data_IF_369598700700
#
_entry.id   IF_369598700700
#
_cell.length_a   1.000
_cell.length_b   1.000
_cell.length_c   1.000
_cell.angle_alpha   90.00
_cell.angle_beta   90.00
_cell.angle_gamma   90.00
#
_symmetry.space_group_name_H-M   'P 1'
#
loop_
_entity.id
_entity.type
_entity.pdbx_description
1 polymer ?
#
# COMPACT_ATOMS: atom_id res chain seq x y z
N UNK A 1 -32.81 -19.42 -5.76
CA UNK A 1 -32.20 -20.31 -5.42
C UNK A 1 -30.50 -19.96 -4.91
N UNK A 2 -30.43 -20.92 -3.59
CA UNK A 2 -29.55 -20.66 -3.00
C UNK A 2 -28.32 -20.78 -3.80
N UNK A 3 -26.65 -19.80 -4.03
CA UNK A 3 -25.75 -20.08 -4.50
C UNK A 3 -25.19 -21.12 -3.75
N UNK A 4 -23.99 -21.63 -4.51
CA UNK A 4 -23.01 -22.94 -3.78
C UNK A 4 -22.37 -23.71 -4.96
N UNK A 5 -21.68 -24.80 -4.56
CA UNK A 5 -20.41 -25.18 -5.16
C UNK A 5 -20.86 -25.59 -6.66
N UNK A 6 -22.10 -26.46 -6.43
CA UNK A 6 -22.86 -27.52 -7.35
C UNK A 6 -23.28 -26.54 -8.47
N UNK A 7 -23.80 -25.48 -8.29
CA UNK A 7 -24.98 -24.76 -9.01
C UNK A 7 -24.30 -23.22 -9.64
N UNK A 8 -22.98 -22.90 -8.97
CA UNK A 8 -22.78 -21.40 -8.93
C UNK A 8 -21.22 -21.60 -9.84
N UNK A 9 -20.64 -20.68 -10.80
CA UNK A 9 -19.53 -19.98 -11.59
C UNK A 9 -18.87 -19.15 -10.88
N UNK A 10 -17.80 -18.59 -11.01
CA UNK A 10 -17.13 -17.18 -10.43
C UNK A 10 -16.30 -17.03 -11.76
N UNK A 11 -16.97 -15.98 -12.21
CA UNK A 11 -16.28 -15.01 -13.18
C UNK A 11 -14.78 -14.84 -13.05
N UNK A 12 -13.70 -14.51 -13.23
CA UNK A 12 -12.91 -13.55 -13.12
C UNK A 12 -12.30 -12.51 -14.60
N UNK A 13 -12.37 -11.55 -14.36
CA UNK A 13 -11.71 -10.84 -16.02
C UNK A 13 -10.47 -10.07 -15.54
N UNK A 14 -9.91 -10.19 -15.80
CA UNK A 14 -8.11 -10.12 -15.91
C UNK A 14 -7.51 -11.41 -15.53
N UNK A 15 -6.70 -11.59 -16.01
CA UNK A 15 -5.60 -12.53 -15.54
C UNK A 15 -4.12 -12.19 -15.53
N UNK A 16 -4.09 -11.46 -14.85
CA UNK A 16 -2.65 -10.84 -14.17
C UNK A 16 -2.34 -11.44 -13.29
N UNK A 17 -1.69 -11.13 -12.39
CA UNK A 17 -0.84 -12.15 -10.93
C UNK A 17 -1.79 -12.29 -10.00
N UNK A 18 -2.65 -10.83 -9.61
CA UNK A 18 -4.10 -11.50 -8.74
C UNK A 18 -5.07 -12.22 -9.39
N UNK A 19 -5.28 -12.00 -10.48
CA UNK A 19 -6.37 -12.77 -11.27
C UNK A 19 -6.01 -14.42 -11.34
N UNK A 20 -5.07 -14.56 -11.52
CA UNK A 20 -4.05 -16.51 -11.45
C UNK A 20 -4.41 -16.77 -9.97
N UNK A 21 -3.90 -15.77 -8.99
CA UNK A 21 -4.06 -16.07 -7.37
C UNK A 21 -5.38 -16.52 -7.56
N UNK A 22 -6.42 -15.29 -7.48
CA UNK A 22 -7.89 -16.01 -7.57
C UNK A 22 -8.26 -16.87 -8.27
N UNK A 23 -7.94 -17.42 -9.33
CA UNK A 23 -8.71 -18.39 -9.84
C UNK A 23 -7.98 -19.77 -9.52
N UNK A 24 -6.54 -19.87 -9.02
CA UNK A 24 -6.16 -20.71 -8.45
C UNK A 24 -6.81 -21.32 -7.37
N UNK A 25 -7.11 -20.83 -6.28
CA UNK A 25 -7.41 -20.78 -4.97
C UNK A 25 -9.10 -20.86 -4.80
N UNK A 26 -9.77 -20.79 -6.26
CA UNK A 26 -11.20 -20.96 -6.31
C UNK A 26 -11.07 -22.46 -6.26
N UNK A 27 -10.31 -22.21 -7.68
CA UNK A 27 -10.70 -23.70 -8.48
C UNK A 27 -10.15 -25.02 -7.35
N UNK A 28 -8.62 -24.64 -6.37
CA UNK A 28 -8.57 -25.77 -5.66
C UNK A 28 -9.53 -25.91 -4.37
N UNK A 29 -10.53 -24.89 -4.84
CA UNK A 29 -11.90 -24.85 -3.36
C UNK A 29 -12.68 -25.83 -4.08
N UNK A 30 -12.93 -26.23 -4.87
CA UNK A 30 -13.57 -26.87 -6.15
C UNK A 30 -14.54 -26.02 -6.67
N UNK A 31 -14.11 -24.68 -6.78
CA UNK A 31 -15.20 -23.31 -7.55
C UNK A 31 -15.02 -23.85 -9.13
N UNK A 32 -16.06 -23.79 -9.99
CA UNK A 32 -15.98 -24.05 -11.24
C UNK A 32 -15.86 -22.39 -11.26
N UNK A 33 -14.38 -21.84 -12.03
CA UNK A 33 -13.86 -21.19 -12.48
C UNK A 33 -13.74 -20.54 -13.83
N UNK A 34 -14.54 -19.81 -14.20
CA UNK A 34 -14.12 -18.93 -16.29
C UNK A 34 -13.73 -17.43 -15.91
N UNK A 35 -12.84 -17.56 -16.97
CA UNK A 35 -11.40 -16.66 -16.61
C UNK A 35 -11.05 -16.39 -18.25
N UNK A 36 -11.22 -14.63 -18.49
CA UNK A 36 -10.41 -14.14 -19.92
C UNK A 36 -9.04 -13.01 -19.36
N UNK A 37 -8.65 -13.05 -20.03
CA UNK A 37 -7.85 -11.62 -19.90
C UNK A 37 -7.86 -10.99 -21.57
N UNK A 38 -7.09 -9.97 -22.08
CA UNK A 38 -6.68 -9.49 -23.38
C UNK A 38 -6.71 -10.44 -24.40
N UNK A 39 -7.49 -10.25 -25.23
CA UNK A 39 -7.06 -11.38 -26.59
C UNK A 39 -6.38 -11.86 -26.76
N UNK A 40 -4.94 -11.53 -26.96
CA UNK A 40 -3.34 -11.82 -27.26
C UNK A 40 -3.20 -12.77 -26.52
N UNK A 41 -3.58 -12.65 -25.31
CA UNK A 41 -3.18 -13.70 -23.85
C UNK A 41 -4.26 -15.19 -24.27
N UNK A 42 -4.86 -15.15 -24.67
CA UNK A 42 -6.06 -16.17 -24.73
C UNK A 42 -5.75 -17.46 -25.10
N UNK A 43 -4.69 -17.80 -25.64
CA UNK A 43 -4.35 -18.83 -26.35
C UNK A 43 -2.95 -19.43 -25.43
N UNK A 44 -1.89 -18.36 -24.71
CA UNK A 44 -0.79 -18.65 -23.66
C UNK A 44 -1.68 -19.17 -22.55
N UNK A 45 -2.92 -18.39 -22.15
CA UNK A 45 -4.12 -18.92 -20.88
C UNK A 45 -4.21 -20.40 -21.14
N UNK A 46 -4.95 -20.47 -21.92
CA UNK A 46 -5.56 -21.81 -22.35
C UNK A 46 -4.71 -22.98 -21.94
N UNK A 47 -3.14 -22.20 -22.40
CA UNK A 47 -1.96 -24.09 -22.44
C UNK A 47 -1.61 -23.46 -21.25
N UNK A 48 -1.66 -22.93 -20.26
CA UNK A 48 -1.05 -22.37 -18.62
C UNK A 48 -2.38 -22.89 -17.98
N UNK A 49 -3.34 -23.31 -18.01
CA UNK A 49 -4.56 -23.63 -17.41
C UNK A 49 -5.23 -25.02 -17.94
N UNK A 50 -4.88 -25.54 -19.00
CA UNK A 50 -4.57 -26.87 -19.57
C UNK A 50 -5.33 -27.98 -18.69
N UNK A 51 -4.23 -28.16 -17.68
CA UNK A 51 -4.35 -29.24 -16.44
C UNK A 51 -5.30 -29.05 -15.27
N UNK A 52 -5.99 -27.97 -15.54
CA UNK A 52 -7.27 -27.45 -14.52
C UNK A 52 -8.70 -27.12 -14.56
N UNK A 53 -9.25 -28.70 -14.29
CA UNK A 53 -10.34 -28.90 -14.88
C UNK A 53 -11.48 -27.83 -14.67
N UNK A 54 -11.14 -27.29 -13.05
CA UNK A 54 -12.28 -26.57 -12.79
C UNK A 54 -12.11 -24.96 -13.33
N UNK A 55 -10.78 -24.97 -14.10
CA UNK A 55 -10.93 -23.12 -14.77
C UNK A 55 -11.00 -23.45 -16.46
N UNK A 56 -12.01 -22.71 -16.49
CA UNK A 56 -12.35 -22.51 -18.16
C UNK A 56 -11.89 -20.99 -18.54
N UNK A 57 -10.90 -20.79 -19.48
CA UNK A 57 -10.37 -20.31 -19.97
C UNK A 57 -11.56 -19.60 -21.88
N UNK A 58 -11.83 -18.32 -21.33
CA UNK A 58 -13.05 -17.62 -22.40
C UNK A 58 -12.33 -16.93 -23.26
N UNK A 59 -12.75 -16.53 -24.54
CA UNK A 59 -11.64 -15.78 -25.58
C UNK A 59 -12.26 -14.73 -25.02
N UNK A 60 -13.04 -13.75 -24.60
CA UNK A 60 -13.42 -12.24 -23.59
C UNK A 60 -13.94 -12.32 -22.14
N UNK A 61 -14.43 -11.12 -22.02
CA UNK A 61 -15.30 -10.65 -20.87
C UNK A 61 -16.78 -10.97 -20.96
N UNK A 62 -17.30 -10.54 -22.24
CA UNK A 62 -18.79 -10.96 -22.36
C UNK A 62 -18.85 -12.39 -22.29
N UNK A 63 -18.15 -13.14 -22.31
CA UNK A 63 -18.45 -14.70 -22.34
C UNK A 63 -18.31 -14.51 -20.72
N UNK A 64 -17.30 -14.75 -20.22
CA UNK A 64 -17.35 -14.81 -18.56
C UNK A 64 -18.46 -14.03 -17.89
N UNK A 65 -18.94 -13.37 -18.15
CA UNK A 65 -20.08 -12.38 -17.70
C UNK A 65 -21.31 -12.86 -17.88
N UNK A 66 -21.25 -13.69 -18.62
CA UNK A 66 -22.57 -14.26 -19.23
C UNK A 66 -22.93 -15.45 -18.26
N UNK A 67 -21.64 -16.38 -17.87
CA UNK A 67 -22.27 -17.32 -17.72
C UNK A 67 -21.65 -17.71 -16.00
N UNK A 68 -21.13 -16.44 -15.47
CA UNK A 68 -20.87 -16.49 -14.20
C UNK A 68 -21.77 -16.06 -13.20
N UNK A 69 -21.69 -16.54 -11.69
CA UNK A 69 -23.53 -15.86 -11.16
C UNK A 69 -22.50 -14.70 -9.99
N UNK A 70 -21.01 -14.89 -9.69
CA UNK A 70 -20.07 -13.53 -9.15
C UNK A 70 -18.92 -13.39 -10.16
N UNK A 71 -18.91 -12.55 -10.42
CA UNK A 71 -17.83 -11.73 -11.20
C UNK A 71 -16.95 -10.57 -10.54
N UNK A 72 -15.62 -11.26 -10.43
CA UNK A 72 -14.49 -10.55 -9.97
C UNK A 72 -13.74 -9.21 -10.83
N UNK A 73 -13.95 -8.44 -11.44
CA UNK A 73 -12.79 -7.61 -12.48
C UNK A 73 -11.57 -7.21 -11.90
N UNK A 74 -10.31 -8.43 -11.82
CA UNK A 74 -9.06 -8.10 -11.79
C UNK A 74 -8.22 -7.13 -12.72
N UNK A 75 -8.38 -6.15 -12.84
CA UNK A 75 -7.71 -5.43 -14.14
C UNK A 75 -6.91 -4.50 -13.39
N UNK A 76 -5.85 -3.43 -14.10
CA UNK A 76 -5.35 -2.55 -13.43
C UNK A 76 -6.70 -1.27 -13.31
N UNK A 77 -6.23 -0.28 -12.65
CA UNK A 77 -7.27 0.60 -12.01
C UNK A 77 -7.65 1.59 -12.92
N UNK A 78 -7.09 1.86 -13.67
CA UNK A 78 -6.73 3.29 -14.75
C UNK A 78 -7.68 2.28 -15.68
N UNK A 79 -7.52 1.38 -15.97
CA UNK A 79 -8.95 0.46 -17.17
C UNK A 79 -10.62 0.29 -16.60
N UNK A 80 -10.41 0.03 -15.50
CA UNK A 80 -11.79 -0.66 -14.70
C UNK A 80 -13.01 -0.19 -15.36
N UNK A 81 -13.07 1.30 -15.74
CA UNK A 81 -14.53 1.78 -16.29
C UNK A 81 -14.58 1.49 -17.77
N UNK A 82 -13.57 1.66 -18.23
CA UNK A 82 -13.53 1.20 -19.73
C UNK A 82 -13.96 -0.23 -19.83
N UNK A 83 -13.43 -1.38 -19.01
CA UNK A 83 -13.35 -2.60 -18.67
C UNK A 83 -15.05 -3.42 -18.38
N UNK A 84 -15.36 -2.40 -17.37
CA UNK A 84 -16.85 -2.54 -16.72
C UNK A 84 -18.00 -1.82 -18.28
N UNK A 85 -17.52 -0.74 -18.59
CA UNK A 85 -18.38 -0.16 -19.44
C UNK A 85 -18.60 -1.29 -21.05
N UNK A 86 -17.54 -2.25 -21.33
CA UNK A 86 -17.10 -3.09 -22.24
C UNK A 86 -18.22 -4.48 -21.82
N UNK A 87 -17.73 -5.09 -20.90
CA UNK A 87 -18.24 -6.09 -20.60
C UNK A 87 -19.31 -5.78 -19.16
N UNK A 88 -19.65 -4.98 -18.50
CA UNK A 88 -20.80 -5.02 -17.94
C UNK A 88 -22.55 -5.27 -18.77
N UNK A 89 -22.54 -4.69 -19.58
CA UNK A 89 -23.87 -5.09 -19.92
C UNK A 89 -23.84 -6.76 -20.36
N UNK A 90 -23.05 -7.41 -20.73
CA UNK A 90 -23.29 -8.98 -20.44
C UNK A 90 -23.51 -9.25 -19.25
N UNK A 91 -23.44 -8.80 -17.87
CA UNK A 91 -23.41 -9.58 -17.33
C UNK A 91 -24.95 -10.58 -16.78
N UNK A 92 -25.17 -11.46 -16.47
CA UNK A 92 -25.67 -12.18 -16.11
C UNK A 92 -27.19 -12.10 -15.27
N UNK A 93 -28.32 -11.94 -15.62
CA UNK A 93 -29.10 -11.62 -14.82
C UNK A 93 -29.12 -12.20 -13.51
N UNK A 94 -29.45 -11.56 -12.06
CA UNK A 94 -28.88 -11.87 -11.02
C UNK A 94 -27.75 -11.87 -10.05
N UNK A 95 -26.60 -12.07 -11.15
CA UNK A 95 -25.18 -12.22 -10.94
C UNK A 95 -24.90 -11.29 -10.09
N UNK A 96 -23.78 -11.43 -9.03
CA UNK A 96 -22.92 -10.40 -8.04
C UNK A 96 -22.18 -10.19 -8.99
N UNK A 97 -21.38 -8.71 -9.02
CA UNK A 97 -20.53 -7.83 -9.27
C UNK A 97 -19.63 -7.36 -8.01
N UNK A 98 -17.97 -7.74 -8.42
CA UNK A 98 -17.05 -7.15 -7.88
C UNK A 98 -16.65 -5.92 -8.86
N UNK A 99 -17.41 -4.93 -8.10
CA UNK A 99 -17.14 -3.59 -9.23
C UNK A 99 -18.33 -2.57 -9.54
N UNK A 100 -18.30 -1.82 -10.11
CA UNK A 100 -19.55 -0.81 -9.65
C UNK A 100 -20.08 -1.20 -11.14
N UNK A 101 -21.41 -1.52 -11.17
CA UNK A 101 -22.48 -1.64 -12.50
C UNK A 101 -24.19 -1.06 -11.99
N UNK A 102 -24.94 -0.40 -12.97
CA UNK A 102 -25.96 -0.01 -12.68
C UNK A 102 -27.29 -0.70 -12.30
N UNK A 103 -27.13 -2.06 -12.79
CA UNK A 103 -28.46 -3.30 -12.77
C UNK A 103 -28.71 -4.59 -11.58
N UNK A 104 -27.22 -4.62 -11.17
CA UNK A 104 -26.71 -5.93 -10.72
C UNK A 104 -26.56 -6.06 -9.11
N UNK A 105 -26.57 -6.89 -8.28
CA UNK A 105 -25.78 -6.67 -6.57
C UNK A 105 -24.66 -6.55 -6.86
N UNK A 106 -23.95 -5.67 -6.38
CA UNK A 106 -22.43 -5.03 -5.86
C UNK A 106 -21.80 -5.49 -4.83
N UNK A 107 -20.82 -6.76 -4.69
CA UNK A 107 -19.82 -6.80 -3.68
C UNK A 107 -18.75 -6.74 -3.77
N UNK A 108 -17.83 -5.71 -3.99
CA UNK A 108 -16.50 -5.54 -3.79
C UNK A 108 -15.97 -6.12 -3.22
N UNK A 109 -14.46 -6.66 -3.10
CA UNK A 109 -13.17 -7.33 -2.42
C UNK A 109 -12.11 -6.89 -2.32
N UNK A 110 -11.06 -6.56 -1.83
CA UNK A 110 -10.04 -5.82 -2.13
C UNK A 110 -8.84 -7.02 -1.13
N UNK A 111 -8.67 -7.58 -1.44
CA UNK A 111 -7.03 -8.50 -0.54
C UNK A 111 -6.09 -7.39 -0.20
N UNK A 112 -5.55 -7.24 1.00
CA UNK A 112 -5.13 -6.38 1.49
C UNK A 112 -3.06 -7.17 1.18
N UNK A 113 -2.85 -7.58 0.46
CA UNK A 113 -1.87 -8.38 0.07
C UNK A 113 -1.85 -8.68 -1.51
N UNK A 114 -0.16 -8.57 -1.58
CA UNK A 114 0.43 -9.62 -3.05
C UNK A 114 0.08 -10.69 -3.59
N UNK A 115 0.13 -11.21 -4.63
CA UNK A 115 -0.28 -12.35 -5.00
C UNK A 115 0.62 -13.28 -4.48
N UNK A 116 1.24 -13.18 -4.01
CA UNK A 116 3.07 -14.39 -4.05
C UNK A 116 2.78 -14.54 -2.36
N UNK A 117 1.60 -13.55 -1.20
CA UNK A 117 1.45 -13.56 -0.12
C UNK A 117 0.63 -14.85 0.27
N UNK A 118 0.28 -15.83 1.14
CA UNK A 118 -0.37 -16.35 1.65
C UNK A 118 -1.86 -15.64 2.54
N UNK A 119 -2.91 -15.44 1.98
CA UNK A 119 -4.12 -14.82 2.29
C UNK A 119 -4.11 -15.74 3.66
N UNK A 120 -4.07 -16.08 4.28
CA UNK A 120 -4.11 -16.99 5.83
C UNK A 120 -4.01 -15.80 6.90
N UNK A 121 -5.00 -15.68 7.45
CA UNK A 121 -4.71 -14.33 8.42
C UNK A 121 -4.90 -12.76 7.75
N UNK A 122 -4.38 -12.81 6.61
CA UNK A 122 -4.27 -11.79 6.12
C UNK A 122 -5.83 -10.74 6.00
N UNK A 123 -5.64 -9.79 5.68
CA UNK A 123 -7.33 -9.00 5.78
C UNK A 123 -7.76 -9.34 4.58
N UNK A 124 -9.30 -9.49 4.03
CA UNK A 124 -9.65 -9.23 3.20
C UNK A 124 -11.18 -8.33 3.56
N UNK A 125 -10.63 -7.20 2.72
CA UNK A 125 -12.15 -6.33 2.37
C UNK A 125 -13.23 -6.30 1.78
N UNK A 126 -14.46 -6.99 2.28
CA UNK A 126 -15.81 -7.17 1.62
C UNK A 126 -16.65 -5.91 1.77
N UNK A 127 -16.98 -5.31 0.61
CA UNK A 127 -17.88 -3.57 0.81
C UNK A 127 -19.18 -4.32 0.05
N UNK A 128 -20.28 -4.50 0.65
CA UNK A 128 -21.35 -4.65 -0.07
C UNK A 128 -21.99 -3.57 -0.31
N UNK A 129 -22.00 -2.77 -1.53
CA UNK A 129 -22.56 -1.62 -2.07
C UNK A 129 -24.03 -1.63 -2.23
N UNK A 130 -24.57 -2.36 -2.63
CA UNK A 130 -25.54 -2.63 -3.28
C UNK A 130 -26.40 -4.19 -3.04
N UNK A 131 -26.34 -5.00 -2.26
CA UNK A 131 -26.38 -6.70 -2.40
C UNK A 131 -27.50 -6.93 -1.54
N UNK A 132 -28.35 -7.97 -1.08
CA UNK A 132 -28.90 -9.00 0.00
C UNK A 132 -27.61 -9.29 1.11
N UNK A 133 -27.86 -9.95 2.15
CA UNK A 133 -27.10 -10.67 3.05
C UNK A 133 -27.41 -11.63 2.73
N UNK A 134 -28.17 -12.08 2.00
CA UNK A 134 -28.29 -13.67 1.00
C UNK A 134 -26.41 -13.71 0.30
N UNK A 135 -26.50 -12.73 -0.69
CA UNK A 135 -25.39 -12.98 -1.23
C UNK A 135 -24.35 -12.37 -0.94
N UNK A 136 -23.91 -11.50 0.24
CA UNK A 136 -23.02 -11.34 1.36
C UNK A 136 -22.40 -12.42 1.53
N UNK A 137 -23.38 -13.61 2.55
CA UNK A 137 -22.94 -14.61 2.72
C UNK A 137 -22.06 -15.83 1.62
N UNK A 138 -22.95 -15.66 0.15
CA UNK A 138 -22.39 -16.47 -0.65
C UNK A 138 -20.48 -16.15 -0.98
N UNK A 139 -20.65 -15.09 -1.00
CA UNK A 139 -19.39 -13.97 -1.27
C UNK A 139 -18.32 -14.48 -0.27
N UNK A 140 -18.61 -14.50 0.86
CA UNK A 140 -17.54 -15.07 2.11
C UNK A 140 -17.75 -16.15 2.20
N UNK A 141 -18.65 -17.37 1.52
CA UNK A 141 -18.23 -19.01 0.99
C UNK A 141 -17.63 -18.98 -0.15
N UNK A 142 -17.69 -18.02 -1.34
CA UNK A 142 -16.80 -18.26 -1.90
C UNK A 142 -15.21 -17.97 -1.79
N UNK A 143 -14.82 -16.70 -0.96
CA UNK A 143 -13.27 -16.67 0.04
C UNK A 143 -13.50 -17.26 0.74
N UNK A 144 -13.79 -18.16 1.41
CA UNK A 144 -13.32 -19.09 2.57
C UNK A 144 -12.29 -19.64 2.53
N UNK A 145 -12.10 -20.11 1.82
CA UNK A 145 -10.35 -21.45 1.39
C UNK A 145 -9.45 -20.53 1.24
N UNK A 146 -9.22 -18.75 1.47
CA UNK A 146 -8.85 -17.94 1.44
C UNK A 146 -8.12 -18.27 3.07
N UNK A 147 -8.72 -18.65 4.36
CA UNK A 147 -8.52 -18.22 5.61
C UNK A 147 -8.38 -16.98 6.03
N UNK A 148 -8.82 -15.72 5.33
CA UNK A 148 -8.20 -14.60 5.00
C UNK A 148 -9.43 -14.32 6.40
N UNK A 149 -8.93 -12.68 7.23
CA UNK A 149 -10.02 -12.13 8.41
C UNK A 149 -10.99 -10.99 7.30
N UNK A 150 -12.11 -11.47 7.71
CA UNK A 150 -12.98 -10.41 6.30
C UNK A 150 -13.05 -9.39 7.14
N UNK A 151 -13.22 -8.52 6.38
CA UNK A 151 -13.29 -7.12 7.11
C UNK A 151 -14.43 -5.95 6.47
N UNK A 152 -15.33 -5.95 6.88
CA UNK A 152 -16.45 -6.03 6.77
C UNK A 152 -16.85 -3.92 6.71
N UNK A 153 -16.59 -3.08 5.80
CA UNK A 153 -16.80 -1.71 5.76
C UNK A 153 -17.37 -1.09 4.24
N UNK A 154 -18.22 0.03 4.65
CA UNK A 154 -18.51 0.88 3.17
C UNK A 154 -17.48 1.09 2.17
N UNK A 155 -17.41 1.38 0.71
CA UNK A 155 -16.54 1.82 0.07
C UNK A 155 -16.23 3.29 0.42
N UNK A 156 -16.92 4.40 1.23
CA UNK A 156 -16.18 5.16 1.57
C UNK A 156 -15.06 5.07 2.75
N UNK A 157 -15.59 4.46 3.47
CA UNK A 157 -14.32 3.86 5.18
C UNK A 157 -13.36 3.18 4.45
N UNK A 158 -13.50 2.75 3.20
CA UNK A 158 -12.77 1.68 2.66
C UNK A 158 -11.75 3.11 1.80
N UNK A 159 -11.84 3.71 0.88
CA UNK A 159 -11.15 4.41 0.57
C UNK A 159 -10.20 5.56 1.51
N UNK A 160 -11.33 6.35 2.09
CA UNK A 160 -10.47 7.15 3.34
C UNK A 160 -9.00 5.98 4.52
N UNK A 161 -9.77 5.04 4.40
CA UNK A 161 -8.40 4.15 4.98
C UNK A 161 -7.18 3.80 4.50
N UNK A 162 -7.49 3.22 3.18
CA UNK A 162 -6.50 3.22 2.02
C UNK A 162 -6.14 4.47 1.65
N UNK A 163 -6.48 5.69 1.40
CA UNK A 163 -5.74 7.11 1.29
C UNK A 163 -4.68 7.18 2.29
N UNK A 164 -4.75 6.64 4.02
CA UNK A 164 -3.99 7.04 4.62
C UNK A 164 -2.99 6.31 4.84
N UNK A 165 -3.44 4.41 4.79
CA UNK A 165 -2.64 3.44 5.17
C UNK A 165 -1.48 2.83 3.94
N UNK A 166 -1.95 3.49 2.88
CA UNK A 166 -1.18 3.03 1.38
C UNK A 166 -0.99 4.25 0.74
N UNK A 167 -2.01 5.12 -0.14
CA UNK A 167 -1.69 5.92 -0.98
C UNK A 167 -0.73 7.07 0.11
N UNK A 168 -0.91 7.87 1.15
CA UNK A 168 0.31 8.70 1.46
C UNK A 168 1.56 8.55 1.88
N UNK A 169 1.67 6.83 2.54
CA UNK A 169 3.05 6.03 2.60
C UNK A 169 3.59 5.70 1.56
N UNK A 170 2.88 5.30 0.44
CA UNK A 170 3.99 5.47 -0.89
C UNK A 170 4.27 6.40 -0.94
N UNK A 171 3.38 7.46 -1.23
CA UNK A 171 3.86 9.39 -1.77
C UNK A 171 5.26 9.53 -0.73
N UNK A 172 5.08 9.17 0.30
CA UNK A 172 6.45 9.30 1.16
C UNK A 172 7.60 8.89 0.44
N UNK A 173 7.75 7.34 0.35
CA UNK A 173 8.81 6.73 -0.21
C UNK A 173 9.39 6.73 -1.61
N UNK A 174 7.91 6.97 -2.56
CA UNK A 174 8.53 7.48 -4.01
C UNK A 174 9.03 8.42 -4.02
N UNK A 175 9.08 10.00 -2.71
CA UNK A 175 9.43 10.98 -2.54
C UNK A 175 10.85 10.68 -2.47
N UNK A 176 11.32 9.74 -1.63
CA UNK A 176 12.22 9.60 -0.89
C UNK A 176 13.45 9.07 -2.05
N UNK A 177 12.95 8.13 -2.85
CA UNK A 177 13.70 6.88 -4.46
C UNK A 177 14.25 8.28 -5.17
N UNK A 178 12.93 9.51 -5.33
CA UNK A 178 13.18 10.78 -6.26
C UNK A 178 14.25 11.42 -5.89
N UNK A 179 14.36 11.59 -4.39
CA UNK A 179 15.39 12.82 -3.84
C UNK A 179 16.64 11.76 -3.73
N UNK A 180 17.16 10.89 -3.71
CA UNK A 180 17.92 9.93 -3.79
C UNK A 180 19.03 9.71 -5.42
N UNK A 181 17.42 9.58 -6.17
CA UNK A 181 18.05 9.75 -7.77
C UNK A 181 18.11 10.92 -7.95
N UNK A 182 17.52 12.42 -7.79
CA UNK A 182 18.01 13.54 -7.94
C UNK A 182 19.73 13.80 -6.90
N UNK A 183 19.89 13.46 -6.08
CA UNK A 183 21.50 13.43 -5.30
C UNK A 183 22.36 12.51 -6.05
N UNK A 184 21.84 11.89 -6.94
CA UNK A 184 22.57 10.45 -7.38
C UNK A 184 23.74 10.02 -6.89
N UNK A 185 22.50 9.30 -5.66
CA UNK A 185 23.36 8.63 -4.30
C UNK A 185 22.42 7.03 -3.99
N UNK A 186 23.27 6.16 -3.28
CA UNK A 186 22.78 4.92 -2.77
C UNK A 186 23.13 5.08 -1.24
N UNK A 187 21.84 5.37 -0.63
CA UNK A 187 22.04 6.00 0.76
C UNK A 187 22.62 4.53 1.80
N UNK A 188 22.45 3.42 1.64
CA UNK A 188 22.66 2.02 2.21
C UNK A 188 24.92 1.88 1.64
N UNK A 189 24.53 2.90 0.41
CA UNK A 189 26.62 2.90 -0.09
C UNK A 189 27.24 3.87 1.22
N UNK A 190 26.89 5.39 1.69
CA UNK A 190 27.45 6.13 2.17
C UNK A 190 27.51 5.41 3.47
N UNK A 191 28.21 6.01 4.75
CA UNK A 191 28.35 5.69 5.44
C UNK A 191 27.30 7.15 6.52
N UNK A 192 26.13 7.68 6.02
CA UNK A 192 25.67 8.82 6.29
C UNK A 192 23.91 7.93 7.07
N UNK A 193 23.45 6.63 6.34
CA UNK A 193 22.54 5.90 6.63
C UNK A 193 22.15 4.62 7.53
N UNK A 194 22.83 5.17 8.62
CA UNK A 194 23.25 3.60 9.43
C UNK A 194 21.83 3.91 10.53
N UNK A 195 21.23 2.40 11.22
CA UNK A 195 20.32 2.77 11.97
C UNK A 195 19.08 1.81 11.78
N UNK A 196 18.48 1.44 12.73
CA UNK A 196 16.38 0.86 12.28
C UNK A 196 16.01 1.41 11.71
N UNK A 197 15.55 3.03 11.85
CA UNK A 197 14.85 3.81 10.96
C UNK A 197 15.54 3.91 9.72
N UNK A 198 16.40 4.20 9.39
CA UNK A 198 17.18 4.14 7.85
C UNK A 198 16.40 2.92 7.19
N UNK A 199 16.95 1.78 7.83
CA UNK A 199 16.99 0.68 7.44
C UNK A 199 15.65 0.33 6.58
N UNK A 200 14.16 0.74 7.44
CA UNK A 200 13.11 0.37 7.24
C UNK A 200 13.18 1.69 6.08
N UNK A 201 12.96 2.71 6.43
CA UNK A 201 13.20 3.72 4.96
C UNK A 201 13.53 3.17 3.47
N UNK A 202 14.52 2.04 4.01
CA UNK A 202 15.36 1.86 2.54
C UNK A 202 14.69 0.64 2.18
N UNK A 203 14.12 -0.19 2.58
CA UNK A 203 13.94 -1.51 2.46
C UNK A 203 12.29 -0.70 1.92
N UNK A 204 12.04 -0.10 2.79
CA UNK A 204 10.40 0.29 2.06
C UNK A 204 9.94 0.67 0.69
N UNK A 205 11.21 2.34 0.55
CA UNK A 205 11.42 2.28 -0.64
C UNK A 205 11.54 1.47 -1.89
N UNK A 206 12.86 1.11 -1.55
CA UNK A 206 13.25 -0.08 -2.63
C UNK A 206 11.85 -1.06 -2.87
N UNK A 207 11.42 -1.32 -2.20
CA UNK A 207 10.47 -2.52 -2.14
C UNK A 207 9.14 -1.91 -3.21
N UNK A 208 8.86 -0.48 -2.68
CA UNK A 208 7.62 -0.06 -4.04
C UNK A 208 8.23 0.18 -5.12
N UNK A 209 9.63 0.56 -5.42
CA UNK A 209 9.92 0.63 -6.89
C UNK A 209 10.57 -0.83 -7.23
N UNK A 210 10.39 -1.55 -6.73
CA UNK A 210 10.69 -3.30 -7.21
C UNK A 210 9.50 -3.69 -7.81
N UNK A 211 8.35 -2.77 -7.42
CA UNK A 211 6.88 -3.66 -7.91
C UNK A 211 6.20 -2.95 -9.12
N UNK A 212 4.98 -2.81 -9.66
CA UNK A 212 4.82 -2.25 -10.90
C UNK A 212 4.22 -0.85 -10.60
N UNK A 213 4.25 -0.04 -10.97
CA UNK A 213 3.83 1.53 -11.05
C UNK A 213 2.26 1.67 -11.09
N UNK A 214 1.16 0.78 -12.23
CA UNK A 214 -0.14 1.17 -11.74
C UNK A 214 -0.74 0.84 -10.79
N UNK A 215 -0.14 -0.20 -9.96
CA UNK A 215 -0.41 -0.53 -8.24
C UNK A 215 -0.37 0.69 -7.49
N UNK A 216 0.19 1.74 -7.70
CA UNK A 216 0.45 3.06 -6.90
C UNK A 216 -0.14 4.13 -7.39
N UNK A 217 -0.13 4.45 -8.35
CA UNK A 217 -0.80 5.47 -9.68
C UNK A 217 -2.24 4.87 -9.77
N UNK A 218 -2.97 3.97 -9.47
CA UNK A 218 -4.43 3.73 -9.43
C UNK A 218 -5.20 4.45 -8.01
N UNK A 219 -4.58 3.41 -7.03
CA UNK A 219 -4.88 4.24 -5.83
C UNK A 219 -4.50 5.53 -5.37
N UNK A 220 -3.92 6.01 -5.96
CA UNK A 220 -3.36 8.20 -5.26
C UNK A 220 -4.26 8.57 -5.98
N UNK A 221 -4.38 8.10 -7.84
CA UNK A 221 -4.89 9.03 -8.51
C UNK A 221 -6.52 9.07 -8.49
N UNK A 222 -7.40 7.92 -8.78
CA UNK A 222 -8.71 7.46 -8.42
C UNK A 222 -9.47 7.44 -7.52
N UNK A 223 -8.90 7.87 -5.83
CA UNK A 223 -9.20 7.91 -4.97
C UNK A 223 -9.06 9.10 -4.10
N UNK A 224 -9.69 9.89 -4.01
CA UNK A 224 -10.37 11.51 -3.81
C UNK A 224 -9.57 12.10 -2.57
N UNK A 225 -10.06 10.71 -1.42
CA UNK A 225 -9.20 11.02 0.34
C UNK A 225 -7.98 11.04 -0.16
N UNK A 226 -6.95 10.05 -0.93
CA UNK A 226 -5.77 10.05 -1.32
C UNK A 226 -5.35 11.07 -1.90
N UNK A 227 -5.50 12.08 -2.52
CA UNK A 227 -5.26 13.35 -2.98
C UNK A 227 -5.39 14.19 -2.32
N UNK A 228 -5.84 14.37 -1.53
CA UNK A 228 -6.27 15.56 -0.49
C UNK A 228 -4.75 15.00 0.60
N UNK A 229 -5.05 14.12 1.01
CA UNK A 229 -3.99 13.30 1.41
C UNK A 229 -2.45 13.45 1.67
N UNK A 230 -2.28 13.32 0.12
CA UNK A 230 -0.47 13.46 -0.53
C UNK A 230 -0.51 14.73 -0.47
N UNK A 231 -1.11 16.19 -0.92
CA UNK A 231 -1.43 17.01 -0.45
C UNK A 231 -1.07 17.91 0.38
N UNK A 232 -1.68 17.57 1.52
CA UNK A 232 -1.53 17.39 3.25
C UNK A 232 0.06 17.04 3.27
N UNK A 233 0.13 16.05 3.05
CA UNK A 233 1.61 15.61 3.93
C UNK A 233 2.67 16.61 2.91
N UNK A 234 2.74 16.96 1.53
CA UNK A 234 3.46 17.86 1.08
C UNK A 234 3.60 18.85 1.36
N UNK A 235 2.37 19.72 1.74
CA UNK A 235 2.32 20.75 2.12
C UNK A 235 2.90 20.69 4.06
N UNK A 236 3.20 19.84 4.61
CA UNK A 236 3.80 19.35 6.03
C UNK A 236 5.02 19.21 5.70
N UNK A 237 5.54 18.47 4.73
CA UNK A 237 6.52 18.58 4.41
C UNK A 237 7.62 19.66 4.56
N UNK A 238 7.21 20.91 3.41
CA UNK A 238 7.36 22.00 2.77
C UNK A 238 7.44 22.91 4.27
N UNK A 239 6.27 22.87 4.78
CA UNK A 239 5.90 23.90 5.52
C UNK A 239 7.03 23.22 7.15
N UNK A 240 7.17 22.70 7.93
CA UNK A 240 8.41 21.91 8.38
C UNK A 240 9.48 22.14 7.65
N UNK A 241 9.72 21.92 7.17
CA UNK A 241 11.52 22.54 6.35
C UNK A 241 11.60 24.23 6.15
N UNK A 242 10.24 24.79 5.61
CA UNK A 242 10.68 25.74 5.92
C UNK A 242 11.58 26.49 7.60
N UNK A 243 10.37 26.11 8.35
CA UNK A 243 10.93 26.24 9.98
C UNK A 243 12.27 25.83 10.18
N UNK A 244 12.93 25.06 9.74
CA UNK A 244 14.01 24.25 9.88
C UNK A 244 15.22 25.02 8.82
N UNK A 245 14.74 26.19 7.60
CA UNK A 245 16.06 26.27 7.09
C UNK A 245 16.08 27.93 7.42
N UNK A 246 15.19 28.44 8.25
CA UNK A 246 14.12 30.06 8.66
C UNK A 246 14.67 30.21 10.23
N UNK A 247 15.48 28.97 10.88
CA UNK A 247 15.53 28.52 12.12
C UNK A 247 14.54 28.67 13.08
N UNK A 248 13.50 28.50 13.07
CA UNK A 248 12.31 28.75 13.68
C UNK A 248 12.03 27.68 14.81
N UNK A 249 13.29 27.10 15.97
CA UNK A 249 13.42 26.38 16.81
C UNK A 249 12.22 26.41 17.14
N UNK A 250 11.56 27.02 18.31
CA UNK A 250 10.40 27.06 19.20
C UNK A 250 8.96 26.87 18.00
N UNK A 251 9.20 27.35 16.84
CA UNK A 251 7.70 26.77 16.11
C UNK A 251 7.92 25.91 15.49
N UNK A 252 8.74 25.07 15.58
CA UNK A 252 9.37 24.58 14.83
C UNK A 252 8.73 22.60 15.67
N UNK A 253 9.52 22.85 17.33
CA UNK A 253 9.18 22.23 18.52
C UNK A 253 7.80 21.95 19.18
N UNK A 254 6.85 22.78 18.68
CA UNK A 254 6.05 22.92 19.37
C UNK A 254 4.87 22.96 18.35
N UNK A 255 5.19 23.20 16.98
CA UNK A 255 4.38 22.50 16.16
C UNK A 255 4.25 20.51 16.12
N UNK A 256 5.28 19.94 16.08
CA UNK A 256 5.68 18.79 16.07
C UNK A 256 5.67 17.94 17.14
N UNK A 257 5.89 18.41 18.75
CA UNK A 257 4.81 18.27 20.19
C UNK A 257 3.57 18.17 19.81
N UNK A 258 3.07 18.82 19.32
CA UNK A 258 0.95 19.08 19.41
C UNK A 258 0.58 18.31 18.70
N UNK A 259 1.34 18.21 17.22
CA UNK A 259 0.85 17.02 15.98
C UNK A 259 1.20 15.33 16.75
N UNK A 260 2.12 15.18 17.45
CA UNK A 260 2.54 13.58 18.41
C UNK A 260 1.81 13.50 19.41
N UNK A 261 1.73 14.33 19.97
CA UNK A 261 0.28 14.66 21.59
C UNK A 261 -1.17 14.08 20.31
N UNK A 262 -2.05 15.04 19.63
CA UNK A 262 -2.45 15.33 18.91
C UNK A 262 -2.97 13.27 18.02
N UNK A 263 -1.84 12.71 17.94
CA UNK A 263 -1.91 11.50 17.10
C UNK A 263 -1.71 10.10 18.75
N UNK A 264 -0.51 10.67 18.91
CA UNK A 264 -0.24 8.95 20.05
C UNK A 264 -0.73 9.31 21.06
N UNK A 265 -1.97 9.15 21.28
CA UNK A 265 -2.98 9.77 22.66
C UNK A 265 -2.23 8.92 24.21
N UNK A 266 -1.98 9.85 24.89
CA UNK A 266 -1.25 9.36 26.56
C UNK A 266 -2.33 7.94 26.65
N UNK A 267 -4.03 7.25 26.15
CA UNK A 267 -3.83 5.97 26.48
C UNK A 267 -3.15 5.13 26.12
N UNK A 268 -2.18 5.26 25.01
CA UNK A 268 -1.48 4.41 24.06
C UNK A 268 -0.02 3.95 24.91
N UNK A 269 -0.11 4.84 26.28
CA UNK A 269 1.17 4.79 27.17
C UNK A 269 1.29 2.98 27.50
N UNK A 270 0.04 2.52 27.61
CA UNK A 270 0.25 1.19 27.81
C UNK A 270 0.15 -0.12 27.19
N UNK A 271 0.34 0.38 25.78
CA UNK A 271 0.49 -0.91 24.35
C UNK A 271 1.70 -1.01 24.55
N UNK A 272 2.35 -1.99 24.37
CA UNK A 272 3.80 -2.85 23.91
C UNK A 272 3.89 -1.50 22.68
N UNK A 273 4.69 -0.86 21.97
CA UNK A 273 5.48 -0.64 20.76
C UNK A 273 5.27 -1.72 19.74
N UNK A 274 4.63 -1.05 18.68
CA UNK A 274 4.47 -2.18 17.54
C UNK A 274 5.71 -2.52 16.88
N UNK A 275 7.02 -1.84 17.26
CA UNK A 275 8.57 -2.35 16.92
C UNK A 275 9.45 -2.29 18.08
N UNK A 276 10.36 -3.00 18.37
CA UNK A 276 11.37 -2.86 19.58
C UNK A 276 12.65 -2.57 18.45
N UNK A 277 12.98 -1.91 19.28
CA UNK A 277 14.62 -1.08 18.51
C UNK A 277 15.79 -2.54 17.76
N UNK A 278 15.65 -3.85 18.80
CA UNK A 278 16.53 -4.96 18.31
C UNK A 278 15.67 -5.94 17.57
N UNK A 279 14.90 -5.72 16.75
CA UNK A 279 14.24 -6.00 15.60
C UNK A 279 14.42 -5.19 14.36
N UNK A 280 14.72 -3.77 14.71
CA UNK A 280 15.25 -3.33 13.29
C UNK A 280 16.35 -3.08 12.79
N UNK A 281 17.08 -3.24 13.76
CA UNK A 281 18.95 -2.88 13.71
C UNK A 281 19.42 -4.21 13.17
N UNK A 282 18.77 -5.62 13.11
CA UNK A 282 19.26 -6.69 13.00
C UNK A 282 19.10 -7.01 11.06
N UNK A 283 18.25 -5.93 10.16
CA UNK A 283 17.82 -6.20 8.78
C UNK A 283 18.36 -4.95 7.76
N UNK A 284 19.98 -4.74 8.16
CA UNK A 284 20.90 -3.75 7.92
C UNK A 284 21.45 -3.58 6.28
N UNK A 285 21.31 -3.00 4.85
CA UNK A 285 22.05 -3.36 3.75
C UNK A 285 23.31 -2.58 4.62
N UNK A 286 23.25 -1.73 5.57
CA UNK A 286 24.66 -0.52 5.49
C UNK A 286 25.54 -1.90 6.49
N UNK A 287 26.90 -1.43 6.23
CA UNK A 287 27.87 -2.07 6.90
C UNK A 287 28.15 -1.33 8.27
N UNK A 288 27.97 -0.31 8.45
CA UNK A 288 28.14 0.23 9.73
C UNK A 288 27.74 -0.15 10.90
N UNK A 289 28.28 0.40 12.10
CA UNK A 289 27.77 0.78 13.56
C UNK A 289 26.82 1.51 13.93
N UNK A 290 25.88 1.49 14.63
CA UNK A 290 24.95 2.43 15.54
C UNK A 290 25.75 3.94 15.87
N UNK A 291 26.54 3.40 16.69
CA UNK A 291 27.79 4.71 17.08
C UNK A 291 28.18 5.34 15.72
N UNK A 292 28.54 4.71 14.77
CA UNK A 292 29.24 6.06 13.55
C UNK A 292 27.97 6.67 12.64
N UNK A 293 26.98 6.64 12.42
CA UNK A 293 25.78 7.26 12.27
C UNK A 293 25.60 8.94 12.52
N UNK A 294 25.78 9.60 11.35
CA UNK A 294 25.66 10.98 11.76
C UNK A 294 23.81 11.24 12.31
N UNK A 295 23.77 12.23 12.84
CA UNK A 295 22.78 12.81 13.51
C UNK A 295 21.20 12.89 11.92
N UNK A 296 20.23 12.45 12.29
CA UNK A 296 19.49 12.73 11.35
C UNK A 296 18.15 13.25 11.44
N UNK A 297 17.50 14.39 11.52
CA UNK A 297 16.46 15.39 11.77
C UNK A 297 14.95 14.59 11.41
N UNK A 298 14.99 13.21 10.26
CA UNK A 298 13.82 12.24 10.14
C UNK A 298 12.90 13.47 9.24
N UNK A 299 12.99 14.36 8.86
CA UNK A 299 11.90 15.00 8.32
C UNK A 299 10.65 14.43 8.08
N UNK A 300 10.60 12.99 6.90
CA UNK A 300 9.63 12.15 6.34
C UNK A 300 8.83 11.70 7.71
N UNK A 301 8.97 11.49 8.88
CA UNK A 301 8.72 10.80 10.00
C UNK A 301 8.04 12.02 10.50
N UNK A 302 8.82 13.17 10.74
CA UNK A 302 8.44 14.47 11.08
C UNK A 302 6.80 14.66 10.43
N UNK A 303 6.95 15.00 9.00
CA UNK A 303 5.83 15.27 8.56
C UNK A 303 4.22 14.71 7.95
N UNK A 304 4.90 13.34 8.52
CA UNK A 304 3.57 12.20 7.89
C UNK A 304 2.85 12.57 9.55
N UNK A 305 3.40 12.95 10.76
CA UNK A 305 3.27 13.15 12.26
C UNK A 305 2.03 14.38 12.24
N UNK A 306 2.65 15.48 11.42
CA UNK A 306 2.13 16.71 11.41
C UNK A 306 1.31 16.49 9.63
N UNK A 307 0.65 15.64 9.24
CA UNK A 307 0.01 15.44 7.72
C UNK A 307 -1.23 14.82 9.20
N UNK A 308 -1.39 14.17 9.77
CA UNK A 308 -1.79 12.59 10.39
C UNK A 308 -3.05 13.93 11.73
N UNK A 309 -1.82 14.68 12.19
CA UNK A 309 -2.45 16.18 13.02
C UNK A 309 -3.66 17.14 12.10
N UNK A 310 -3.00 17.52 10.95
CA UNK A 310 -3.63 18.56 10.18
C UNK A 310 -4.92 18.09 9.43
N UNK A 311 -4.95 16.91 9.17
CA UNK A 311 -6.47 16.00 8.71
C UNK A 311 -7.15 15.17 10.11
N UNK A 312 -6.91 15.39 11.11
CA UNK A 312 -7.19 14.69 12.56
C UNK A 312 -7.36 12.90 12.02
N UNK A 313 -6.60 12.58 11.72
CA UNK A 313 -6.26 10.98 11.23
C UNK A 313 -5.55 10.54 12.86
N UNK A 314 -6.45 9.36 13.55
CA UNK A 314 -5.82 8.73 13.94
C UNK A 314 -5.08 7.12 14.02
N UNK A 315 -3.83 6.93 13.22
CA UNK A 315 -3.34 5.65 12.40
C UNK A 315 -3.91 4.55 12.74
N UNK A 316 -3.67 4.66 13.96
CA UNK A 316 -4.28 3.36 14.84
C UNK A 316 -6.25 2.54 14.84
N UNK A 317 -6.69 3.93 14.37
CA UNK A 317 -8.40 3.30 14.20
C UNK A 317 -8.18 2.98 12.69
N UNK A 318 -7.10 3.37 11.85
CA UNK A 318 -6.98 2.44 10.09
C UNK A 318 -6.47 0.96 10.53
N UNK A 319 -6.15 0.65 11.23
CA UNK A 319 -5.05 -0.86 11.80
C UNK A 319 -6.33 -1.80 11.02
N UNK A 320 -7.11 -1.82 10.96
CA UNK A 320 -8.45 -2.88 9.97
C UNK A 320 -8.00 -3.09 8.89
N UNK A 321 -7.30 -1.99 8.29
CA UNK A 321 -6.93 -2.54 6.72
C UNK A 321 -5.42 -2.27 6.74
N UNK A 322 -4.73 -2.08 7.65
CA UNK A 322 -3.21 -2.11 7.82
C UNK A 322 -2.40 -2.73 6.90
N UNK A 323 -1.48 -2.40 5.82
CA UNK A 323 -0.68 -3.18 4.90
C UNK A 323 0.71 -3.47 5.75
N UNK A 324 1.37 -4.62 5.12
CA UNK A 324 2.91 -4.63 6.35
C UNK A 324 3.84 -3.64 6.38
N UNK A 325 3.89 -2.80 5.39
CA UNK A 325 4.37 -1.32 5.18
C UNK A 325 3.97 -0.56 6.12
N UNK A 326 2.52 0.07 5.95
CA UNK A 326 2.31 0.85 6.65
C UNK A 326 2.75 0.61 8.40
N UNK A 327 2.20 -0.68 8.69
CA UNK A 327 2.51 -1.06 10.41
C UNK A 327 4.34 -0.29 10.18
N UNK A 328 5.15 -1.27 9.40
CA UNK A 328 6.62 -0.47 9.45
C UNK A 328 7.03 0.94 9.65
N UNK A 329 6.19 1.27 8.66
CA UNK A 329 6.54 2.77 8.73
C UNK A 329 6.01 3.82 10.33
N UNK A 330 4.54 3.38 10.78
CA UNK A 330 3.71 3.26 11.66
C UNK A 330 4.20 3.25 13.01
N UNK A 331 5.46 2.02 12.91
CA UNK A 331 5.99 1.64 14.24
C UNK A 331 7.27 2.27 14.38
N UNK A 332 7.99 2.44 13.45
CA UNK A 332 9.31 3.42 13.53
C UNK A 332 8.86 4.74 13.36
N UNK A 333 7.94 5.54 13.18
CA UNK A 333 6.81 6.52 13.51
C UNK A 333 6.51 7.03 15.26
N UNK A 334 5.85 5.97 15.72
CA UNK A 334 5.64 5.83 16.84
C UNK A 334 7.18 6.11 17.68
N UNK A 335 8.51 5.02 17.32
CA UNK A 335 9.20 4.85 18.13
C UNK A 335 9.76 6.17 18.54
N UNK A 336 10.17 6.95 17.28
CA UNK A 336 10.44 8.13 17.92
C UNK A 336 9.72 9.09 18.40
N UNK A 337 7.98 9.49 18.23
CA UNK A 337 7.44 10.60 19.52
C UNK A 337 7.47 9.47 20.72
N UNK A 338 7.64 8.14 20.77
CA UNK A 338 7.27 8.00 22.41
C UNK A 338 9.11 7.83 23.20
N UNK A 339 10.35 8.53 22.21
CA UNK A 339 10.74 8.84 23.06
C UNK A 339 11.43 10.17 23.13
N UNK A 340 11.33 10.57 24.18
CA UNK A 340 11.34 12.54 24.68
C UNK A 340 12.68 12.91 24.15
N UNK A 341 13.71 12.10 24.65
CA UNK A 341 15.18 12.66 24.23
C UNK A 341 15.46 12.59 22.54
N UNK A 342 15.07 11.93 21.83
CA UNK A 342 15.18 11.23 21.24
C UNK A 342 14.63 12.10 20.05
N UNK A 343 13.20 12.53 20.30
CA UNK A 343 12.60 13.84 19.67
C UNK A 343 13.08 14.91 19.81
N UNK A 344 13.38 15.09 20.92
CA UNK A 344 14.05 16.39 21.16
C UNK A 344 15.63 16.97 20.13
N UNK A 345 16.33 15.40 20.36
CA UNK A 345 17.76 15.68 19.82
C UNK A 345 17.17 15.95 18.22
N UNK A 346 16.03 15.20 17.67
CA UNK A 346 16.61 15.20 15.98
C UNK A 346 15.12 16.88 15.57
N UNK A 347 14.72 17.21 16.59
CA UNK A 347 14.03 18.55 16.39
C UNK A 347 15.40 19.87 16.35
N UNK A 348 16.09 19.58 17.47
CA UNK A 348 17.83 20.19 17.38
C UNK A 348 18.67 20.07 16.41
N UNK A 349 18.96 18.73 15.86
CA UNK A 349 19.47 18.63 14.40
C UNK A 349 18.56 18.91 13.51
N UNK A 350 17.28 19.25 13.56
CA UNK A 350 16.73 19.55 12.30
C UNK A 350 17.12 21.11 12.14
N UNK A 351 17.66 21.89 13.19
CA UNK A 351 18.12 23.58 13.38
C UNK A 351 19.59 23.09 13.09
N UNK A 352 20.27 22.83 13.88
CA UNK A 352 21.73 23.25 14.33
C UNK A 352 23.07 22.33 13.04
N UNK A 353 22.20 21.42 12.67
CA UNK A 353 22.86 20.66 11.93
C UNK A 353 22.70 21.01 10.21
N UNK A 354 23.73 20.63 9.15
CA UNK A 354 23.07 20.75 7.66
C UNK A 354 23.43 19.74 6.94
N UNK A 355 24.20 18.50 7.38
CA UNK A 355 24.47 17.23 6.79
C UNK A 355 23.28 16.84 6.21
N UNK A 356 22.31 16.68 6.41
CA UNK A 356 20.77 15.99 5.56
C UNK A 356 20.35 17.50 4.90
N UNK A 357 21.00 18.76 5.15
CA UNK A 357 19.54 19.94 4.61
C UNK A 357 19.65 19.50 3.48
N UNK A 358 20.63 19.13 2.12
CA UNK A 358 20.37 19.15 0.77
C UNK A 358 19.59 17.96 0.48
N UNK A 359 19.32 16.92 1.55
CA UNK A 359 19.02 15.72 0.98
C UNK A 359 17.23 15.72 1.21
N UNK A 360 16.88 16.82 2.58
CA UNK A 360 15.67 17.28 2.92
C UNK A 360 15.03 18.46 1.84
N UNK A 361 16.01 18.86 1.19
CA UNK A 361 15.55 19.58 -0.23
C UNK A 361 15.01 18.91 -0.99
N UNK A 362 15.57 17.77 -1.81
CA UNK A 362 14.93 17.38 -3.12
C UNK A 362 14.07 16.70 -2.10
N UNK A 363 13.86 15.72 -0.83
CA UNK A 363 12.73 14.96 -0.47
C UNK A 363 12.00 16.02 -0.66
N UNK A 364 11.77 17.50 -0.54
CA UNK A 364 10.55 18.42 -0.16
C UNK A 364 10.14 19.05 -1.63
N UNK A 365 11.20 19.00 -2.46
CA UNK A 365 10.92 18.82 -4.12
C UNK A 365 10.07 17.64 -4.72
N UNK A 366 11.00 16.78 -4.30
CA UNK A 366 9.98 15.36 -4.72
C UNK A 366 9.09 14.85 -4.26
N UNK A 367 8.21 15.53 -2.68
CA UNK A 367 6.85 15.56 -2.25
C UNK A 367 6.06 16.43 -3.08
N UNK A 368 6.37 17.93 -3.40
CA UNK A 368 5.38 18.39 -3.94
C UNK A 368 5.35 17.57 -5.52
N UNK A 369 6.35 17.55 -6.04
CA UNK A 369 6.12 17.21 -7.58
C UNK A 369 5.25 15.47 -7.84
N UNK A 370 5.40 14.33 -6.43
CA UNK A 370 4.66 13.25 -6.45
C UNK A 370 2.86 13.95 -6.36
N UNK A 371 2.95 14.79 -5.53
CA UNK A 371 1.68 16.17 -5.38
C UNK A 371 0.99 16.14 -6.53
N UNK A 372 1.53 16.72 -7.13
CA UNK A 372 0.95 17.64 -8.34
C UNK A 372 0.93 16.56 -9.28
N UNK A 373 1.57 16.04 -9.40
CA UNK A 373 1.09 14.60 -10.77
C UNK A 373 0.15 13.92 -10.36
N UNK A 374 -0.56 13.62 -9.18
CA UNK A 374 -1.16 12.84 -8.11
C UNK A 374 -2.84 13.80 -8.64
N UNK A 375 -2.26 15.08 -8.06
CA UNK A 375 -3.66 16.15 -8.53
C UNK A 375 -3.82 16.08 -10.32
N UNK A 376 -3.04 16.25 -10.38
CA UNK A 376 -3.09 16.16 -12.53
C UNK A 376 -4.32 15.61 -12.74
N UNK A 377 -3.82 13.91 -11.89
CA UNK A 377 -4.31 12.87 -12.20
C UNK A 377 -3.93 11.94 -13.76
N UNK A 378 -2.77 12.25 -14.69
CA UNK A 378 -2.43 11.58 -16.10
C UNK A 378 -1.40 10.42 -14.78
N UNK A 379 -1.76 9.68 -15.79
CA UNK A 379 -1.18 8.22 -15.32
C UNK A 379 0.38 7.67 -16.06
N UNK A 380 0.18 8.67 -17.16
CA UNK A 380 1.28 8.32 -18.20
C UNK A 380 2.83 9.30 -17.32
N UNK A 381 2.37 10.42 -16.91
CA UNK A 381 3.13 10.86 -16.26
C UNK A 381 3.75 10.52 -14.53
N UNK A 382 2.78 9.64 -14.38
CA UNK A 382 3.19 9.01 -13.32
C UNK A 382 4.13 7.59 -13.52
N UNK A 383 3.74 6.84 -14.66
CA UNK A 383 4.68 6.18 -15.31
C UNK A 383 5.88 6.56 -15.30
N UNK A 384 5.97 7.25 -16.70
CA UNK A 384 6.80 7.71 -17.01
C UNK A 384 8.52 8.83 -15.43
N UNK A 385 7.89 9.05 -14.63
CA UNK A 385 8.35 9.12 -13.05
C UNK A 385 8.79 8.39 -12.29
N UNK A 386 7.88 7.24 -12.47
CA UNK A 386 7.92 6.35 -11.49
C UNK A 386 9.23 5.13 -12.52
N UNK A 387 9.33 5.06 -13.33
CA UNK A 387 10.02 3.98 -14.52
C UNK A 387 11.46 4.65 -14.60
N UNK A 388 10.87 6.09 -14.60
CA UNK A 388 13.33 6.57 -14.54
C UNK A 388 13.88 6.42 -13.41
N UNK A 389 12.99 6.28 -12.33
CA UNK A 389 13.40 5.62 -10.32
C UNK A 389 13.98 4.64 -10.71
N UNK A 390 12.49 3.62 -10.86
CA UNK A 390 12.54 2.15 -11.03
C UNK A 390 13.96 1.69 -11.48
N UNK A 391 14.92 2.37 -13.07
CA UNK A 391 15.69 1.85 -13.51
C UNK A 391 16.39 2.72 -13.12
N UNK A 392 16.76 3.55 -12.22
CA UNK A 392 18.10 3.45 -11.45
C UNK A 392 18.44 2.73 -10.68
N UNK A 393 16.82 2.34 -9.59
CA UNK A 393 17.73 0.85 -8.84
C UNK A 393 17.32 0.14 -8.93
N UNK A 394 17.45 -0.54 -10.52
CA UNK A 394 16.95 -2.11 -10.85
C UNK A 394 18.13 -2.75 -10.60
N UNK A 395 19.39 -2.64 -10.81
CA UNK A 395 20.38 -2.81 -10.60
C UNK A 395 20.72 -3.71 -9.21
N UNK A 396 20.00 -2.85 -8.07
CA UNK A 396 19.84 -3.18 -6.97
C UNK A 396 18.27 -4.18 -5.92
N UNK A 397 17.79 -3.96 -7.13
CA UNK A 397 16.22 -4.86 -6.26
C UNK A 397 16.52 -6.02 -5.87
N UNK A 398 17.79 -7.29 -6.62
CA UNK A 398 17.44 -8.19 -6.34
C UNK A 398 18.17 -8.81 -4.62
N UNK A 399 19.02 -7.86 -4.11
CA UNK A 399 19.23 -8.02 -2.75
C UNK A 399 18.34 -6.99 -1.94
N UNK A 400 17.90 -6.57 -2.10
CA UNK A 400 17.07 -5.54 -1.55
C UNK A 400 15.86 -6.18 -1.27
N UNK A 401 15.09 -6.78 -2.28
CA UNK A 401 14.15 -7.61 -2.10
C UNK A 401 13.96 -9.09 -1.18
N UNK A 402 15.77 -9.45 -1.46
CA UNK A 402 15.73 -10.47 -0.12
C UNK A 402 15.73 -9.83 1.11
N UNK A 403 16.73 -9.18 0.97
CA UNK A 403 16.48 -8.49 2.75
C UNK A 403 15.03 -7.90 3.39
N UNK A 404 14.60 -7.37 2.64
CA UNK A 404 13.13 -7.08 2.50
C UNK A 404 12.03 -8.02 3.56
N UNK A 405 12.58 -9.64 2.09
CA UNK A 405 11.67 -10.55 2.81
C UNK A 405 11.79 -11.33 3.83
N UNK A 406 12.89 -11.37 4.18
CA UNK A 406 14.16 -11.58 5.09
C UNK A 406 13.52 -10.58 7.02
N UNK A 407 12.98 -9.14 6.77
CA UNK A 407 12.74 -8.29 7.87
C UNK A 407 11.47 -8.83 7.82
N UNK A 408 10.47 -8.77 6.55
CA UNK A 408 9.27 -8.73 6.81
C UNK A 408 8.94 -10.14 7.53
N UNK A 409 9.25 -11.59 7.22
CA UNK A 409 9.05 -12.51 7.36
C UNK A 409 9.04 -12.45 9.32
N UNK A 410 10.30 -11.87 9.55
CA UNK A 410 10.92 -12.01 11.30
C UNK A 410 9.86 -11.26 11.98
N UNK A 411 9.67 -10.11 11.30
CA UNK A 411 8.36 -9.14 12.20
C UNK A 411 7.12 -9.55 12.44
N UNK A 412 6.72 -10.35 10.81
CA UNK A 412 5.54 -11.04 11.27
C UNK A 412 5.22 -11.78 12.33
N UNK A 413 6.39 -12.87 12.36
CA UNK A 413 6.28 -14.31 13.13
C UNK A 413 6.65 -13.67 14.55
N UNK A 414 6.91 -12.89 14.90
CA UNK A 414 7.40 -11.69 16.18
C UNK A 414 5.96 -11.13 16.65
N UNK A 415 5.12 -10.68 15.99
CA UNK A 415 3.73 -10.25 16.33
C UNK A 415 2.87 -10.72 16.41
N UNK A 416 2.84 -11.90 16.00
CA UNK A 416 1.48 -13.07 16.23
C UNK A 416 2.20 -13.89 17.42
N UNK A 417 3.53 -13.70 17.66
CA UNK A 417 3.89 -14.50 19.24
C UNK A 417 3.71 -13.52 20.50
N UNK A 418 3.04 -12.23 20.17
CA UNK A 418 2.96 -11.39 21.41
C UNK A 418 1.71 -10.99 21.49
N UNK A 419 0.95 -11.98 21.11
CA UNK A 419 -1.09 -11.57 21.35
C UNK A 419 -1.06 -13.63 21.58
#
# INVERSE_FOLDING_TARGET
MVLSKENASIGIIGMGDMGRMYAQRLAQAGWRVNACDRPEKYESLKQDFASDQDITILPNGHLVSRISDYIIYSVEAAYIDKIVAEYGPSTKVGAIVGGQTSYVEIISCHSLHGPKVNPKGQPLVLIQHRASDESMRFVERVFSSFESKYVHISGQMHDRITADTQAVTHAAFLSMGTAWYANNQFPWEIARWVGGIENVKINITLRIYANKWHVYAGLAILNPAAKEQIRQYAESVTELYKLMIEGRREELKNRVKQAGAAVFKSDTEGQDLLLRDEVLDRFSLSKGSREEAPPNNHLSLLAIVDCWSKLGIVPYDHMICSTPLFRLWLGVTEYLFRNPSLLDEVLDIAIDDHTFRSDDLEFTFAARAWSDCVSFGDFESYRDRFERIQSYFAPRFPDAVKLGNEMMKTILEKTENST
#
